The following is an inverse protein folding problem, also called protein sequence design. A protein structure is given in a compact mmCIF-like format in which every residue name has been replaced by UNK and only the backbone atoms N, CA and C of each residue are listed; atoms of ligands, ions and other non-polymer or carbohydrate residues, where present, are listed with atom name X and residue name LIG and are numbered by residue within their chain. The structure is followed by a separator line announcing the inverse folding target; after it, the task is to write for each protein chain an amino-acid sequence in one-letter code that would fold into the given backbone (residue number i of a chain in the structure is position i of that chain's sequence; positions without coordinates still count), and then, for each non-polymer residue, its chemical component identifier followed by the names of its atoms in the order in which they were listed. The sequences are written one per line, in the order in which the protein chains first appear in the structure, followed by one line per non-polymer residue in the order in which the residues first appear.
data_IF_854744881507
#
_entry.id   IF_854744881507
#
_cell.length_a   1.000
_cell.length_b   1.000
_cell.length_c   1.000
_cell.angle_alpha   90.00
_cell.angle_beta   90.00
_cell.angle_gamma   90.00
#
_symmetry.space_group_name_H-M   'P 1'
#
loop_
_entity.id
_entity.type
_entity.pdbx_description
1 polymer ?
#
# COMPACT_ATOMS: atom_id res chain seq x y z
N UNK A 1 -38.84 28.21 -7.92
CA UNK A 1 -38.79 28.05 -6.89
C UNK A 1 -37.58 27.83 -5.99
N UNK A 2 -36.36 28.43 -5.37
CA UNK A 2 -35.14 28.16 -4.63
C UNK A 2 -35.54 26.54 -3.62
N UNK A 3 -34.73 25.88 -3.38
CA UNK A 3 -34.83 25.08 -2.27
C UNK A 3 -33.62 25.52 -1.12
N UNK A 4 -35.12 25.50 -0.47
CA UNK A 4 -34.06 26.17 1.46
C UNK A 4 -33.58 25.53 2.14
N UNK A 5 -33.27 24.44 1.77
CA UNK A 5 -31.86 23.16 2.48
C UNK A 5 -30.81 23.69 1.23
N UNK A 6 -30.76 24.06 0.26
CA UNK A 6 -29.45 24.48 -0.07
C UNK A 6 -29.15 26.02 -0.09
N UNK A 7 -30.35 26.95 0.18
CA UNK A 7 -29.89 28.08 0.70
C UNK A 7 -28.99 28.58 2.01
N UNK A 8 -29.16 27.61 2.67
CA UNK A 8 -29.12 27.51 4.52
C UNK A 8 -27.73 26.63 3.90
N UNK A 9 -27.45 26.10 3.24
CA UNK A 9 -25.95 25.24 3.09
C UNK A 9 -25.07 26.10 3.02
N UNK A 10 -25.30 27.20 1.83
CA UNK A 10 -24.20 27.92 1.67
C UNK A 10 -24.69 28.95 2.45
N UNK A 11 -25.28 29.43 3.00
CA UNK A 11 -25.01 30.03 4.59
C UNK A 11 -24.23 29.84 5.31
N UNK A 12 -23.89 28.74 5.53
CA UNK A 12 -23.26 28.17 6.34
C UNK A 12 -22.14 27.84 6.37
N UNK A 13 -21.57 27.88 4.85
CA UNK A 13 -20.31 27.64 4.28
C UNK A 13 -19.67 28.68 4.14
N UNK A 14 -20.26 30.13 4.34
CA UNK A 14 -19.50 31.32 3.89
C UNK A 14 -19.18 31.58 5.87
N UNK A 15 -19.83 31.19 6.71
CA UNK A 15 -19.09 31.46 8.13
C UNK A 15 -17.92 30.76 8.61
N UNK A 16 -17.59 29.55 7.72
CA UNK A 16 -16.32 28.94 8.22
C UNK A 16 -14.92 29.44 7.43
N UNK A 17 -15.24 30.41 6.58
CA UNK A 17 -13.91 30.66 5.73
C UNK A 17 -13.24 29.60 4.93
N UNK A 18 -14.05 29.42 4.59
CA UNK A 18 -13.45 28.36 3.09
C UNK A 18 -13.12 28.98 1.88
N UNK A 19 -12.21 29.18 0.92
CA UNK A 19 -11.74 29.96 0.13
C UNK A 19 -13.06 29.17 -1.38
N UNK A 20 -13.64 30.61 -1.59
CA UNK A 20 -14.56 30.48 -2.52
C UNK A 20 -13.78 29.64 -3.86
N UNK A 21 -14.58 28.51 -4.44
CA UNK A 21 -14.24 28.09 -6.27
C UNK A 21 -14.13 29.06 -7.34
N UNK A 22 -13.10 29.25 -7.81
CA UNK A 22 -12.63 30.06 -8.82
C UNK A 22 -14.03 29.82 -9.89
N UNK A 23 -15.01 30.66 -10.08
CA UNK A 23 -15.73 30.47 -11.44
C UNK A 23 -15.34 30.24 -12.31
N UNK A 24 -15.63 28.94 -13.02
CA UNK A 24 -15.43 28.86 -14.62
C UNK A 24 -15.44 29.85 -15.62
N UNK A 25 -14.56 30.36 -16.54
CA UNK A 25 -14.17 31.21 -17.18
C UNK A 25 -15.70 31.11 -18.08
N UNK A 26 -16.08 32.31 -18.42
CA UNK A 26 -17.41 32.27 -19.35
C UNK A 26 -17.07 31.95 -20.84
N UNK A 27 -17.60 30.64 -20.84
CA UNK A 27 -17.49 30.05 -22.65
C UNK A 27 -18.09 31.13 -23.10
N UNK A 28 -18.37 32.49 -23.80
CA UNK A 28 -19.44 33.18 -24.67
C UNK A 28 -19.34 32.25 -26.13
N UNK A 29 -20.05 31.39 -26.48
CA UNK A 29 -20.60 30.79 -27.04
C UNK A 29 -21.90 30.38 -27.06
N UNK A 30 -23.18 30.53 -27.60
CA UNK A 30 -24.29 30.74 -27.81
C UNK A 30 -24.40 28.93 -28.11
N UNK A 31 -25.09 27.78 -27.55
CA UNK A 31 -25.42 26.76 -28.55
C UNK A 31 -25.77 26.82 -29.83
N UNK A 32 -24.83 26.70 -30.72
CA UNK A 32 -25.27 26.52 -32.32
C UNK A 32 -26.63 25.81 -31.90
N UNK A 33 -27.64 26.11 -32.36
CA UNK A 33 -28.64 25.25 -33.11
C UNK A 33 -28.16 24.32 -33.39
N UNK A 34 -28.17 22.42 -33.75
CA UNK A 34 -27.87 21.23 -33.86
C UNK A 34 -29.18 21.59 -34.90
N UNK A 35 -29.59 21.57 -36.52
CA UNK A 35 -30.31 21.03 -36.70
C UNK A 35 -30.41 19.83 -36.93
N UNK A 36 -31.64 18.78 -36.60
CA UNK A 36 -31.68 17.86 -36.64
C UNK A 36 -31.74 17.04 -38.03
N UNK A 37 -30.59 16.49 -38.38
CA UNK A 37 -29.91 15.94 -39.82
C UNK A 37 -31.40 14.90 -40.35
N UNK A 38 -32.13 14.13 -39.77
CA UNK A 38 -33.02 13.19 -40.26
C UNK A 38 -34.63 13.76 -39.59
N UNK A 39 -35.02 14.41 -40.59
CA UNK A 39 -36.17 14.45 -40.74
C UNK A 39 -36.26 13.39 -42.07
N UNK A 40 -36.64 12.37 -41.96
CA UNK A 40 -37.35 11.27 -42.91
C UNK A 40 -37.22 10.22 -42.51
N UNK A 41 -37.50 9.08 -41.57
CA UNK A 41 -37.38 7.96 -41.78
C UNK A 41 -39.51 7.44 -41.42
N UNK A 42 -39.89 6.88 -41.99
CA UNK A 42 -40.47 6.44 -41.87
C UNK A 42 -41.70 5.33 -41.39
N UNK A 43 -41.90 5.07 -40.53
CA UNK A 43 -42.70 4.29 -39.45
C UNK A 43 -42.42 3.03 -40.18
N UNK A 44 -41.88 1.99 -39.76
CA UNK A 44 -41.75 0.78 -40.24
C UNK A 44 -41.80 -0.02 -38.45
N UNK A 45 -42.50 -1.51 -38.71
CA UNK A 45 -42.53 -1.79 -37.48
C UNK A 45 -41.53 -2.90 -37.13
N UNK A 46 -40.87 -2.05 -36.58
CA UNK A 46 -39.59 -2.47 -35.79
C UNK A 46 -38.99 -2.17 -34.56
N UNK A 47 -38.26 -2.54 -33.50
CA UNK A 47 -38.16 -2.07 -32.69
C UNK A 47 -37.02 -0.72 -32.21
N UNK A 48 -37.02 -0.17 -31.23
CA UNK A 48 -35.90 1.06 -31.38
C UNK A 48 -34.73 1.09 -32.09
N UNK A 49 -34.45 1.75 -32.79
CA UNK A 49 -33.12 2.13 -33.43
C UNK A 49 -32.03 1.71 -32.52
N UNK A 50 -30.89 1.43 -33.02
CA UNK A 50 -29.15 1.55 -32.29
C UNK A 50 -29.08 2.66 -31.34
N UNK A 51 -29.66 4.02 -31.93
CA UNK A 51 -29.37 5.29 -31.81
C UNK A 51 -30.73 5.81 -29.91
N UNK A 52 -31.70 4.66 -30.43
CA UNK A 52 -32.51 5.00 -29.49
C UNK A 52 -32.56 3.85 -28.37
N UNK A 53 -31.80 3.12 -28.40
CA UNK A 53 -31.16 1.98 -27.46
C UNK A 53 -30.44 1.95 -26.99
N UNK A 54 -29.21 3.39 -27.34
CA UNK A 54 -27.99 4.00 -26.54
C UNK A 54 -28.54 4.97 -25.79
N UNK A 55 -29.67 5.71 -25.98
CA UNK A 55 -30.15 6.70 -25.53
C UNK A 55 -31.16 5.92 -23.97
N UNK A 56 -31.19 5.09 -24.34
CA UNK A 56 -31.70 4.26 -23.26
C UNK A 56 -30.69 3.88 -21.87
N UNK A 57 -29.59 3.82 -22.47
CA UNK A 57 -28.29 3.32 -21.56
C UNK A 57 -28.15 4.94 -21.01
N UNK A 58 -28.16 5.97 -21.92
CA UNK A 58 -27.94 7.15 -21.07
C UNK A 58 -27.78 7.70 -19.37
N UNK A 59 -27.42 8.25 -18.88
CA UNK A 59 -27.22 8.50 -17.38
C UNK A 59 -27.53 9.87 -17.33
N UNK A 60 -27.41 10.46 -18.36
CA UNK A 60 -27.77 12.34 -18.59
C UNK A 60 -28.88 12.49 -18.11
N UNK A 61 -28.84 13.48 -16.68
CA UNK A 61 -29.87 13.65 -16.00
C UNK A 61 -30.52 12.74 -14.83
N UNK A 62 -29.42 12.31 -14.58
CA UNK A 62 -29.49 11.12 -13.18
C UNK A 62 -28.76 11.36 -12.18
N UNK A 63 -27.93 12.61 -12.61
CA UNK A 63 -27.07 12.76 -11.28
C UNK A 63 -27.50 12.39 -9.94
N UNK A 64 -28.60 13.21 -9.40
CA UNK A 64 -29.06 13.66 -8.24
C UNK A 64 -29.57 12.17 -7.73
N UNK A 65 -29.93 11.24 -8.77
CA UNK A 65 -30.22 9.87 -8.11
C UNK A 65 -29.25 9.32 -7.66
N UNK A 66 -28.08 9.01 -8.68
CA UNK A 66 -26.71 8.71 -8.65
C UNK A 66 -26.06 9.11 -6.93
N UNK A 67 -26.17 10.26 -6.70
CA UNK A 67 -25.63 10.74 -5.78
C UNK A 67 -25.92 10.31 -4.39
N UNK A 68 -27.18 10.19 -4.38
CA UNK A 68 -27.54 9.65 -3.26
C UNK A 68 -27.51 8.45 -2.95
N UNK A 69 -27.51 7.43 -4.30
CA UNK A 69 -27.16 6.30 -3.70
C UNK A 69 -25.59 5.75 -3.74
N UNK A 70 -24.46 7.36 -4.23
CA UNK A 70 -23.17 6.73 -3.66
C UNK A 70 -23.00 6.91 -2.38
N UNK A 71 -22.14 5.44 -2.21
CA UNK A 71 -21.39 5.46 -0.53
C UNK A 71 -20.48 6.32 -0.09
N UNK A 72 -21.10 7.08 1.01
CA UNK A 72 -19.94 7.84 2.34
C UNK A 72 -18.50 7.45 1.83
N UNK A 73 -17.48 7.88 1.25
CA UNK A 73 -16.23 7.62 1.14
C UNK A 73 -15.85 6.92 2.78
N UNK A 74 -16.26 5.93 3.16
CA UNK A 74 -15.81 5.33 4.54
C UNK A 74 -14.56 4.28 4.09
N UNK A 75 -13.60 4.37 4.84
CA UNK A 75 -12.66 3.27 4.85
C UNK A 75 -13.01 1.93 5.35
N UNK A 76 -12.83 0.86 4.76
CA UNK A 76 -13.05 -0.14 5.17
C UNK A 76 -11.17 -0.73 5.67
N UNK A 77 -10.37 -0.18 5.05
CA UNK A 77 -8.98 -0.72 5.39
C UNK A 77 -8.33 0.56 5.63
N UNK A 78 -8.26 1.65 7.12
CA UNK A 78 -7.76 2.99 7.45
C UNK A 78 -7.08 3.80 6.54
N UNK A 79 -6.99 4.86 5.40
CA UNK A 79 -6.03 5.44 4.45
C UNK A 79 -5.85 4.33 3.69
N UNK A 80 -6.43 3.20 3.27
CA UNK A 80 -5.55 2.38 2.67
C UNK A 80 -6.73 1.92 1.56
N UNK A 81 -8.12 1.64 2.17
CA UNK A 81 -9.04 0.87 0.92
C UNK A 81 -10.23 1.41 1.53
N UNK A 82 -11.10 1.75 0.59
CA UNK A 82 -12.11 2.55 0.84
C UNK A 82 -13.42 1.91 0.03
N UNK A 83 -14.13 1.91 1.07
CA UNK A 83 -15.99 1.22 0.64
C UNK A 83 -16.09 1.47 -0.62
N UNK A 84 -16.63 0.54 -1.27
CA UNK A 84 -17.21 0.17 -3.06
C UNK A 84 -16.19 0.28 -3.62
N UNK A 85 -14.81 -0.01 -3.63
CA UNK A 85 -13.76 0.24 -4.39
C UNK A 85 -13.28 -1.01 -4.56
N UNK A 86 -12.15 -1.27 -5.51
CA UNK A 86 -11.45 -2.88 -5.33
C UNK A 86 -10.11 -2.30 -5.53
N UNK A 87 -9.85 -2.70 -3.89
CA UNK A 87 -8.04 -2.35 -3.49
C UNK A 87 -7.05 -4.01 -3.66
N UNK A 88 -5.70 -3.41 -4.32
CA UNK A 88 -4.98 -4.97 -4.49
C UNK A 88 -4.02 -4.04 -3.77
N UNK A 89 -3.17 -5.59 -2.32
CA UNK A 89 -2.33 -5.22 -1.70
C UNK A 89 -1.20 -6.31 -2.13
N UNK A 90 -0.05 -5.76 -2.91
CA UNK A 90 0.79 -6.76 -3.05
C UNK A 90 2.03 -6.81 -1.82
N UNK A 91 2.84 -7.52 -1.87
CA UNK A 91 3.76 -8.28 -0.73
C UNK A 91 4.61 -9.30 -1.11
N UNK A 92 5.70 -9.13 -0.43
CA UNK A 92 6.76 -10.59 -0.20
C UNK A 92 6.25 -11.82 0.08
N UNK A 93 6.18 -13.21 0.45
CA UNK A 93 5.64 -14.16 1.85
C UNK A 93 6.64 -12.92 2.64
N UNK A 94 5.46 -13.63 4.21
CA UNK A 94 5.89 -12.73 5.46
C UNK A 94 6.20 -11.78 5.24
N UNK A 95 5.53 -10.35 4.69
CA UNK A 95 5.56 -9.44 4.78
C UNK A 95 4.79 -8.50 5.51
N UNK A 96 3.77 -9.76 6.39
CA UNK A 96 2.62 -8.98 7.10
C UNK A 96 1.19 -8.78 6.68
N UNK A 97 1.21 -8.83 5.08
CA UNK A 97 -0.14 -8.88 4.71
C UNK A 97 -1.14 -8.85 5.11
N UNK A 98 -1.38 -10.37 5.38
CA UNK A 98 -2.32 -11.12 6.09
C UNK A 98 -2.63 -10.54 7.53
N UNK A 99 -1.87 -10.09 8.17
CA UNK A 99 -1.36 -9.80 9.72
C UNK A 99 -2.29 -8.55 9.46
N UNK A 100 -1.54 -7.65 8.84
CA UNK A 100 -2.11 -5.92 8.74
C UNK A 100 -3.77 -5.93 8.14
N UNK A 101 -3.97 -6.54 7.29
CA UNK A 101 -5.10 -6.81 6.90
C UNK A 101 -6.25 -6.73 7.91
N UNK A 102 -5.86 -7.40 8.59
CA UNK A 102 -6.87 -8.56 10.23
C UNK A 102 -6.85 -7.06 10.78
N UNK A 103 -5.64 -6.78 11.38
CA UNK A 103 -5.94 -5.47 12.07
C UNK A 103 -6.26 -4.23 11.67
N UNK A 104 -6.29 -4.02 11.10
CA UNK A 104 -7.17 -2.76 9.87
C UNK A 104 -8.55 -3.10 9.77
N UNK A 105 -8.82 -4.37 9.40
CA UNK A 105 -10.33 -5.05 9.56
C UNK A 105 -10.94 -4.32 11.18
N UNK A 106 -10.49 -5.15 12.05
CA UNK A 106 -10.65 -5.17 13.48
C UNK A 106 -10.88 -3.42 13.98
N UNK A 107 -10.00 -2.80 13.32
CA UNK A 107 -9.97 -1.46 13.66
C UNK A 107 -11.06 -0.63 13.35
N UNK A 108 -11.54 -1.10 12.10
CA UNK A 108 -12.53 -0.79 11.23
C UNK A 108 -14.13 -1.26 12.10
N UNK A 109 -14.26 -2.55 12.32
CA UNK A 109 -15.28 -3.00 13.18
C UNK A 109 -16.03 -2.14 14.37
N UNK A 110 -14.33 -2.32 14.99
CA UNK A 110 -14.45 -1.53 16.51
C UNK A 110 -14.69 0.19 16.65
N UNK A 111 -14.70 0.23 14.93
CA UNK A 111 -14.83 1.93 15.21
C UNK A 111 -16.94 2.19 14.36
N UNK A 112 -17.04 1.02 13.64
CA UNK A 112 -18.26 0.84 13.53
C UNK A 112 -18.03 1.86 11.94
N UNK A 113 -17.12 1.54 11.17
CA UNK A 113 -17.14 1.99 9.71
C UNK A 113 -17.19 1.24 9.19
N UNK A 114 -17.81 -0.14 9.19
CA UNK A 114 -18.31 -0.91 8.64
C UNK A 114 -18.83 -2.64 9.08
N UNK A 115 -19.85 -3.07 8.66
CA UNK A 115 -20.56 -4.01 9.11
C UNK A 115 -19.87 -5.38 8.91
N UNK A 116 -19.60 -6.30 10.34
CA UNK A 116 -19.05 -7.63 10.20
C UNK A 116 -19.99 -8.11 9.20
N UNK A 117 -21.53 -8.56 9.15
CA UNK A 117 -22.19 -9.28 8.66
C UNK A 117 -22.41 -9.15 7.32
N UNK A 118 -21.46 -7.83 6.74
CA UNK A 118 -21.33 -7.77 5.24
C UNK A 118 -19.47 -8.45 4.53
N UNK A 119 -18.92 -9.17 5.81
CA UNK A 119 -17.81 -8.94 5.72
C UNK A 119 -16.90 -10.28 5.83
N UNK A 120 -16.94 -10.90 4.42
CA UNK A 120 -16.67 -11.92 3.86
C UNK A 120 -15.17 -12.17 3.25
N UNK A 121 -14.07 -12.68 4.23
CA UNK A 121 -12.76 -12.68 4.57
C UNK A 121 -12.41 -14.67 3.87
N UNK A 122 -12.20 -14.82 2.23
CA UNK A 122 -12.00 -16.00 1.85
C UNK A 122 -10.47 -15.97 2.20
N UNK A 123 -10.10 -17.26 2.68
CA UNK A 123 -9.28 -17.81 3.20
C UNK A 123 -8.43 -18.63 2.31
N UNK A 124 -7.90 -18.65 1.18
CA UNK A 124 -7.84 -19.98 0.32
C UNK A 124 -5.92 -20.14 0.30
N UNK A 125 -5.23 -19.88 1.34
CA UNK A 125 -3.56 -19.71 1.19
C UNK A 125 -3.09 -20.86 2.90
N UNK A 126 -4.22 -20.30 3.80
CA UNK A 126 -3.52 -21.10 5.18
C UNK A 126 -4.23 -22.69 5.53
N UNK A 127 -3.31 -23.24 6.10
CA UNK A 127 -3.34 -24.69 6.80
C UNK A 127 -4.53 -24.95 7.61
N UNK A 128 -5.07 -25.81 7.99
CA UNK A 128 -5.81 -26.06 9.46
C UNK A 128 -5.82 -25.46 10.05
N UNK A 129 -4.76 -25.50 10.90
CA UNK A 129 -4.41 -24.47 12.42
C UNK A 129 -4.33 -23.15 11.54
N UNK A 130 -3.86 -22.81 11.05
CA UNK A 130 -3.58 -21.14 10.63
C UNK A 130 -5.35 -21.12 10.40
N UNK A 131 -6.17 -21.92 9.32
CA UNK A 131 -7.57 -21.38 9.35
C UNK A 131 -8.41 -21.34 11.18
N UNK A 132 -8.01 -22.14 12.08
CA UNK A 132 -8.77 -21.88 13.01
C UNK A 132 -8.50 -21.01 14.17
N UNK A 133 -7.51 -20.04 14.04
CA UNK A 133 -7.15 -19.01 14.67
C UNK A 133 -7.37 -17.92 14.31
N UNK A 134 -8.03 -17.81 12.77
CA UNK A 134 -8.62 -16.28 12.11
C UNK A 134 -10.01 -16.83 12.43
N UNK A 135 -10.71 -18.39 12.19
CA UNK A 135 -11.79 -18.41 12.56
C UNK A 135 -12.40 -17.76 14.48
N UNK A 136 -11.83 -18.04 14.98
CA UNK A 136 -11.56 -17.55 16.88
C UNK A 136 -11.94 -16.49 16.04
N UNK A 137 -11.08 -15.91 16.05
CA UNK A 137 -10.57 -14.19 15.81
C UNK A 137 -12.10 -13.69 14.62
N UNK A 138 -12.67 -14.33 13.66
CA UNK A 138 -13.65 -14.20 13.57
C UNK A 138 -14.88 -13.92 14.11
N UNK A 139 -15.28 -15.06 14.52
CA UNK A 139 -16.50 -14.62 15.51
C UNK A 139 -16.62 -13.83 16.48
N UNK A 140 -15.11 -13.81 17.47
CA UNK A 140 -15.31 -12.49 18.23
C UNK A 140 -15.83 -10.99 17.23
N UNK A 141 -15.09 -10.79 16.21
CA UNK A 141 -15.47 -9.37 15.28
C UNK A 141 -16.84 -9.71 14.70
N UNK A 142 -17.92 -10.80 14.56
CA UNK A 142 -18.44 -10.87 14.03
C UNK A 142 -18.93 -10.87 12.74
N UNK A 143 -17.01 -11.43 12.01
CA UNK A 143 -17.12 -11.40 10.16
C UNK A 143 -17.24 -12.64 9.82
N UNK A 144 -17.97 -13.10 8.72
CA UNK A 144 -17.44 -14.15 7.98
C UNK A 144 -16.20 -14.43 7.61
N UNK A 145 -16.03 -16.02 7.73
CA UNK A 145 -14.65 -16.41 7.01
C UNK A 145 -15.03 -17.77 6.46
N UNK A 146 -14.78 -17.89 5.15
CA UNK A 146 -14.79 -18.51 3.83
C UNK A 146 -13.36 -19.31 3.61
N UNK A 147 -13.52 -20.97 3.07
CA UNK A 147 -12.33 -21.28 3.38
C UNK A 147 -12.63 -22.40 2.16
N UNK A 148 -11.85 -22.69 1.12
CA UNK A 148 -12.05 -24.31 0.01
C UNK A 148 -12.08 -25.59 0.98
N UNK A 149 -12.85 -25.95 0.63
CA UNK A 149 -13.27 -27.83 1.01
C UNK A 149 -13.97 -27.49 2.01
N UNK A 150 -14.52 -26.55 2.67
CA UNK A 150 -15.41 -26.29 4.09
C UNK A 150 -16.83 -25.90 3.23
N UNK A 151 -17.97 -26.94 4.00
CA UNK A 151 -19.27 -26.12 3.75
C UNK A 151 -19.37 -26.59 2.34
N UNK A 152 -18.79 -27.26 1.62
CA UNK A 152 -18.92 -27.55 0.36
C UNK A 152 -18.56 -26.35 -1.09
N UNK A 153 -17.68 -25.42 -0.58
CA UNK A 153 -17.35 -24.36 -0.84
C UNK A 153 -16.07 -24.67 -1.83
N UNK A 154 -16.38 -24.03 -3.12
CA UNK A 154 -15.43 -24.07 -3.79
C UNK A 154 -14.65 -22.33 -4.84
N UNK A 155 -13.22 -22.21 -4.44
CA UNK A 155 -12.76 -21.25 -5.47
C UNK A 155 -13.49 -20.14 -6.17
N UNK A 156 -13.53 -21.28 -7.54
CA UNK A 156 -14.59 -20.92 -8.62
C UNK A 156 -15.76 -20.67 -8.21
N UNK A 157 -16.48 -21.06 -7.44
CA UNK A 157 -17.84 -20.00 -6.67
C UNK A 157 -17.94 -19.03 -7.01
N UNK A 158 -16.50 -17.86 -6.46
CA UNK A 158 -16.73 -16.69 -6.18
C UNK A 158 -16.64 -15.74 -7.27
N UNK A 159 -15.86 -16.19 -8.39
CA UNK A 159 -16.02 -15.23 -9.26
C UNK A 159 -18.07 -15.33 -10.10
N UNK A 160 -18.48 -16.05 -9.92
CA UNK A 160 -19.81 -16.64 -10.18
C UNK A 160 -20.70 -15.61 -9.03
N UNK A 161 -20.58 -16.06 -8.20
CA UNK A 161 -21.11 -15.10 -6.71
C UNK A 161 -20.64 -13.28 -6.78
N UNK A 162 -19.81 -13.18 -7.21
CA UNK A 162 -19.45 -11.91 -7.90
C UNK A 162 -20.17 -11.38 -8.63
N UNK A 163 -20.17 -12.41 -10.00
CA UNK A 163 -21.01 -11.88 -11.63
C UNK A 163 -22.88 -11.42 -11.26
N UNK A 164 -23.15 -12.67 -10.61
CA UNK A 164 -24.50 -12.51 -9.87
C UNK A 164 -24.75 -11.66 -9.01
N UNK A 165 -24.24 -11.59 -8.19
CA UNK A 165 -24.22 -10.11 -7.12
C UNK A 165 -24.12 -8.64 -8.10
N UNK A 166 -23.17 -8.50 -8.96
CA UNK A 166 -23.11 -6.96 -10.05
C UNK A 166 -24.02 -7.45 -10.62
N UNK A 167 -24.65 -8.49 -10.92
CA UNK A 167 -25.68 -7.77 -12.68
C UNK A 167 -26.99 -7.93 -11.66
N UNK A 168 -27.70 -8.62 -10.07
CA UNK A 168 -28.95 -8.78 -9.01
C UNK A 168 -28.56 -7.23 -8.90
N UNK A 169 -27.59 -6.31 -8.84
CA UNK A 169 -27.55 -4.93 -7.92
C UNK A 169 -27.31 -5.29 -6.49
N UNK A 170 -27.34 -6.95 -6.17
CA UNK A 170 -26.84 -6.88 -4.59
C UNK A 170 -25.80 -6.96 -4.01
N UNK A 171 -24.75 -6.57 -4.87
CA UNK A 171 -23.32 -6.36 -4.54
C UNK A 171 -23.38 -5.15 -3.40
N UNK A 172 -23.67 -4.32 -3.28
CA UNK A 172 -23.92 -2.98 -2.26
C UNK A 172 -23.78 -3.22 -0.65
N UNK A 173 -22.74 -3.13 -0.72
CA UNK A 173 -22.19 -3.11 1.45
C UNK A 173 -21.81 -4.28 1.53
N UNK A 174 -21.40 -5.27 1.01
CA UNK A 174 -20.87 -6.24 0.60
C UNK A 174 -19.21 -6.19 0.72
N UNK A 175 -18.60 -7.03 1.11
CA UNK A 175 -17.12 -6.56 1.62
C UNK A 175 -15.86 -8.01 0.91
N UNK A 176 -15.47 -8.20 0.45
CA UNK A 176 -14.32 -9.55 0.02
C UNK A 176 -13.67 -9.03 0.44
N UNK A 177 -12.78 -10.00 1.19
CA UNK A 177 -11.16 -9.91 0.95
C UNK A 177 -10.76 -11.47 0.32
N UNK A 178 -10.15 -11.34 -0.65
CA UNK A 178 -9.29 -12.58 -1.16
C UNK A 178 -7.69 -12.87 -0.90
N UNK A 179 -7.40 -13.56 0.52
CA UNK A 179 -6.41 -14.34 0.89
C UNK A 179 -5.90 -15.13 0.12
N UNK A 180 -5.29 -15.83 -0.73
CA UNK A 180 -4.51 -14.80 -1.52
C UNK A 180 -4.51 -14.88 -3.29
N UNK A 181 -5.06 -13.83 -4.02
CA UNK A 181 -5.59 -13.09 -5.38
C UNK A 181 -5.23 -14.81 -6.17
N UNK A 182 -3.77 -15.08 -6.30
CA UNK A 182 -3.35 -15.68 -7.21
C UNK A 182 -3.90 -17.45 -7.47
N UNK A 183 -5.45 -17.70 -6.21
CA UNK A 183 -5.92 -18.61 -5.87
C UNK A 183 -7.54 -18.55 -6.68
N UNK A 184 -7.69 -17.31 -6.91
CA UNK A 184 -9.26 -16.94 -7.55
C UNK A 184 -8.78 -16.58 -9.26
N UNK A 185 -7.45 -16.63 -9.63
CA UNK A 185 -6.74 -15.80 -11.02
C UNK A 185 -5.61 -16.49 -11.61
N UNK A 186 -5.14 -16.98 -12.47
CA UNK A 186 -4.13 -16.68 -13.19
C UNK A 186 -3.54 -15.48 -13.52
N UNK A 187 -2.51 -15.20 -12.47
CA UNK A 187 -1.92 -13.58 -12.60
C UNK A 187 -1.31 -13.49 -13.92
N UNK A 188 -0.61 -14.26 -14.34
CA UNK A 188 0.27 -14.80 -15.50
C UNK A 188 -0.45 -14.49 -17.10
N UNK A 189 -1.73 -15.52 -16.99
CA UNK A 189 -2.65 -15.52 -17.79
C UNK A 189 -3.23 -14.32 -17.80
N UNK A 190 -2.93 -13.48 -19.08
CA UNK A 190 -3.26 -11.99 -19.39
C UNK A 190 -5.06 -12.40 -19.36
N UNK A 191 -5.74 -13.33 -19.89
CA UNK A 191 -6.83 -13.29 -20.41
C UNK A 191 -7.66 -13.49 -19.07
N UNK A 192 -6.98 -14.37 -18.49
CA UNK A 192 -7.71 -15.27 -17.21
C UNK A 192 -7.59 -14.03 -15.86
N UNK A 193 -6.46 -13.09 -16.52
CA UNK A 193 -6.93 -11.82 -15.67
C UNK A 193 -8.05 -10.85 -15.53
N UNK A 194 -7.82 -10.58 -17.05
CA UNK A 194 -8.88 -9.68 -17.71
C UNK A 194 -10.21 -10.21 -17.13
N UNK A 195 -10.52 -11.30 -17.52
CA UNK A 195 -11.48 -11.88 -17.07
C UNK A 195 -11.78 -11.94 -15.67
N UNK A 196 -11.38 -12.33 -15.25
CA UNK A 196 -11.88 -11.46 -13.74
C UNK A 196 -11.32 -10.33 -13.27
N UNK A 197 -10.82 -9.77 -14.09
CA UNK A 197 -11.05 -7.84 -13.99
C UNK A 197 -12.66 -7.40 -13.70
N UNK A 198 -12.56 -7.95 -15.13
CA UNK A 198 -14.68 -8.07 -15.93
C UNK A 198 -15.55 -7.86 -14.65
N UNK A 199 -15.39 -9.25 -13.99
CA UNK A 199 -16.16 -9.79 -12.79
C UNK A 199 -16.02 -8.62 -11.94
N UNK A 200 -14.76 -8.81 -11.43
CA UNK A 200 -14.35 -7.60 -10.37
C UNK A 200 -15.27 -6.40 -10.45
N UNK A 201 -14.85 -5.45 -11.49
CA UNK A 201 -15.52 -4.65 -11.83
C UNK A 201 -17.11 -4.16 -11.68
N UNK A 202 -17.81 -5.08 -12.60
CA UNK A 202 -19.19 -5.06 -12.54
C UNK A 202 -19.71 -5.52 -11.26
N UNK A 203 -18.98 -6.37 -9.97
CA UNK A 203 -19.04 -6.43 -8.50
C UNK A 203 -19.29 -4.72 -7.35
N UNK A 204 -17.88 -4.17 -7.80
CA UNK A 204 -17.43 -2.91 -7.53
C UNK A 204 -18.94 -1.88 -8.43
N UNK A 205 -19.27 -2.29 -9.16
CA UNK A 205 -19.99 -1.10 -9.94
C UNK A 205 -21.20 -0.82 -9.10
N UNK A 206 -21.65 -1.78 -8.86
CA UNK A 206 -22.99 -2.59 -8.34
C UNK A 206 -22.64 -2.05 -6.82
N UNK A 207 -21.56 -1.26 -5.99
CA UNK A 207 -21.13 -0.98 -4.66
C UNK A 207 -21.07 -1.93 -3.46
N UNK A 208 -20.47 -3.44 -4.50
CA UNK A 208 -20.09 -4.27 -3.58
C UNK A 208 -18.03 -3.35 -3.18
N UNK A 209 -17.53 -3.89 -2.32
CA UNK A 209 -15.93 -3.54 -2.15
C UNK A 209 -15.17 -5.53 -2.26
N UNK A 210 -14.13 -4.62 -3.08
CA UNK A 210 -13.26 -6.26 -3.12
C UNK A 210 -11.96 -5.41 -2.64
N UNK A 211 -11.06 -6.52 -1.39
CA UNK A 211 -9.80 -6.27 -1.38
C UNK A 211 -8.97 -7.56 -1.64
N UNK A 212 -7.89 -7.45 -2.24
CA UNK A 212 -7.12 -8.48 -2.85
C UNK A 212 -6.24 -8.67 -2.34
N UNK A 213 -5.12 -9.68 -1.46
CA UNK A 213 -3.68 -9.58 -1.47
C UNK A 213 -3.24 -10.68 -2.21
N UNK A 214 -2.57 -10.12 -2.72
CA UNK A 214 -1.57 -10.28 -3.66
C UNK A 214 0.17 -10.37 -3.61
N UNK A 215 0.90 -11.29 -4.39
CA UNK A 215 2.38 -11.73 -4.31
C UNK A 215 3.26 -10.44 -4.91
N UNK A 216 4.36 -10.16 -4.71
CA UNK A 216 5.37 -9.23 -5.81
C UNK A 216 6.34 -10.52 -5.90
N UNK A 217 6.80 -10.14 -7.16
CA UNK A 217 7.68 -10.73 -7.60
C UNK A 217 8.82 -10.91 -7.08
N UNK A 218 9.66 -12.20 -6.97
CA UNK A 218 10.62 -12.82 -6.02
C UNK A 218 11.70 -11.75 -6.27
N UNK A 219 11.99 -11.60 -7.62
CA UNK A 219 13.26 -10.04 -7.86
C UNK A 219 12.83 -8.82 -7.66
N UNK A 220 13.29 -7.92 -7.14
CA UNK A 220 12.95 -6.47 -7.72
C UNK A 220 13.34 -5.85 -8.70
N UNK A 221 13.20 -4.74 -9.66
CA UNK A 221 13.73 -4.52 -10.63
C UNK A 221 14.85 -3.69 -10.79
N UNK A 222 15.52 -3.28 -11.21
CA UNK A 222 16.83 -2.69 -12.11
C UNK A 222 17.04 -1.48 -10.55
N UNK A 223 16.49 -0.73 -9.90
CA UNK A 223 16.47 -0.04 -9.27
C UNK A 223 16.21 -0.32 -7.42
N UNK A 224 16.38 -1.63 -7.67
CA UNK A 224 15.61 -2.35 -5.92
C UNK A 224 14.11 -2.25 -5.31
N UNK A 225 13.52 -1.83 -6.36
CA UNK A 225 12.13 -1.94 -5.69
C UNK A 225 11.29 -3.01 -5.94
N UNK A 226 10.57 -3.49 -5.44
CA UNK A 226 9.65 -4.97 -5.28
C UNK A 226 8.52 -4.35 -6.51
N UNK A 227 8.24 -5.60 -7.42
CA UNK A 227 7.32 -5.01 -8.50
C UNK A 227 6.37 -6.26 -8.43
N UNK A 228 5.27 -5.75 -8.61
CA UNK A 228 3.71 -6.76 -8.48
C UNK A 228 4.05 -7.95 -9.42
N UNK A 229 2.87 -9.00 -8.85
CA UNK A 229 3.30 -10.12 -9.57
C UNK A 229 2.49 -10.06 -10.90
N UNK A 230 2.58 -10.62 -11.79
CA UNK A 230 1.37 -11.19 -12.49
C UNK A 230 1.61 -9.93 -13.96
N UNK A 231 0.56 -9.64 -14.94
CA UNK A 231 0.49 -8.99 -15.88
C UNK A 231 -0.18 -7.34 -15.16
N UNK A 232 -0.04 -6.09 -15.71
CA UNK A 232 -0.65 -5.52 -15.50
C UNK A 232 -2.31 -4.58 -15.15
N UNK A 233 -2.88 -6.10 -15.71
CA UNK A 233 -3.98 -6.38 -15.92
C UNK A 233 -4.78 -5.85 -14.87
N UNK A 234 -4.47 -6.60 -13.74
CA UNK A 234 -5.24 -6.20 -11.88
C UNK A 234 -4.66 -5.16 -11.81
N UNK A 235 -3.89 -4.54 -11.55
CA UNK A 235 -3.16 -3.17 -11.61
C UNK A 235 -4.36 -2.09 -12.07
N UNK A 236 -4.33 -2.18 -13.31
CA UNK A 236 -4.63 -0.96 -14.26
C UNK A 236 -6.13 -0.83 -14.20
N UNK A 237 -7.02 -2.48 -13.86
CA UNK A 237 -8.16 -2.79 -13.25
C UNK A 237 -8.74 -2.30 -11.88
N UNK A 238 -7.91 -2.23 -11.09
CA UNK A 238 -7.84 -1.88 -9.16
C UNK A 238 -7.45 -0.44 -9.42
N UNK A 239 -9.18 0.17 -8.19
CA UNK A 239 -8.72 1.59 -8.18
C UNK A 239 -7.78 2.22 -7.65
N UNK A 240 -7.33 1.25 -6.32
CA UNK A 240 -6.17 1.41 -5.43
C UNK A 240 -5.34 0.07 -5.52
N UNK A 241 -4.08 0.53 -5.42
CA UNK A 241 -2.51 -0.90 -5.48
C UNK A 241 -1.95 0.12 -4.59
N UNK A 242 -1.39 -1.23 -3.62
CA UNK A 242 -0.67 -0.63 -2.78
C UNK A 242 0.77 -2.09 -2.93
N UNK A 243 1.81 -1.52 -2.30
CA UNK A 243 2.85 -2.88 -2.47
C UNK A 243 3.58 -2.58 -0.65
N UNK A 244 3.63 -3.74 0.09
CA UNK A 244 4.09 -3.65 1.25
C UNK A 244 5.53 -4.06 1.42
N UNK A 245 6.43 -3.47 1.55
CA UNK A 245 7.89 -3.20 1.53
C UNK A 245 8.00 -3.40 3.00
N UNK A 246 9.12 -4.31 3.04
CA UNK A 246 9.94 -4.14 4.82
C UNK A 246 11.07 -3.12 4.72
N UNK A 247 10.84 -1.93 5.98
CA UNK A 247 11.76 -1.43 6.39
C UNK A 247 13.14 -1.80 7.26
N UNK A 248 12.53 -2.36 8.33
CA UNK A 248 13.39 -3.12 8.94
C UNK A 248 13.29 -4.08 10.31
N UNK A 249 13.93 -4.94 10.32
CA UNK A 249 13.77 -5.90 11.47
C UNK A 249 14.59 -5.88 12.37
N UNK A 250 15.07 -5.90 14.06
CA UNK A 250 15.10 -5.56 14.71
C UNK A 250 14.84 -6.95 15.65
N UNK A 251 15.95 -7.64 16.07
CA UNK A 251 15.46 -8.52 17.33
C UNK A 251 16.52 -8.13 18.40
N UNK A 252 15.84 -8.29 19.81
CA UNK A 252 16.20 -7.48 21.07
C UNK A 252 15.38 -8.55 21.94
N UNK A 253 16.50 -9.63 22.76
CA UNK A 253 15.74 -9.88 23.69
C UNK A 253 14.87 -11.30 23.65
N UNK A 254 15.00 -11.92 22.17
CA UNK A 254 14.04 -12.83 21.69
C UNK A 254 12.58 -12.63 21.07
N UNK A 255 12.54 -11.12 21.09
CA UNK A 255 11.50 -10.43 20.24
C UNK A 255 12.23 -9.82 18.89
N UNK A 256 11.24 -10.06 17.88
CA UNK A 256 11.66 -8.93 16.40
C UNK A 256 10.89 -8.18 15.92
N UNK A 257 11.04 -6.90 16.21
CA UNK A 257 10.10 -5.89 16.11
C UNK A 257 10.18 -5.92 14.98
N UNK A 258 9.38 -6.09 13.58
CA UNK A 258 8.96 -5.38 11.84
C UNK A 258 8.45 -4.22 11.77
N UNK A 259 9.30 -3.48 11.45
CA UNK A 259 8.60 -2.32 10.41
C UNK A 259 8.78 -2.69 8.98
N UNK A 260 7.49 -1.65 8.28
CA UNK A 260 7.00 -2.17 7.07
C UNK A 260 6.14 -0.81 6.92
N UNK A 261 6.48 -0.88 5.48
CA UNK A 261 5.55 0.53 4.98
C UNK A 261 4.68 -0.35 3.77
N UNK A 262 3.49 0.48 3.75
CA UNK A 262 2.43 0.37 2.25
C UNK A 262 2.67 1.50 1.59
N UNK A 263 2.93 1.48 0.51
CA UNK A 263 3.23 2.51 -0.66
C UNK A 263 2.02 2.85 -1.73
N UNK A 264 1.57 3.52 -2.06
CA UNK A 264 0.68 3.42 -3.05
C UNK A 264 0.89 3.89 -4.04
N UNK A 265 1.20 2.71 -5.17
CA UNK A 265 1.22 2.52 -6.66
C UNK A 265 0.32 3.25 -7.90
N UNK A 266 -1.32 2.89 -7.44
CA UNK A 266 -2.32 3.41 -7.79
C UNK A 266 -3.13 3.48 -7.01
N UNK A 267 -3.96 4.81 -6.90
CA UNK A 267 -4.90 5.84 -6.66
C UNK A 267 -6.41 6.17 -6.85
N UNK A 268 -7.42 6.00 -6.87
CA UNK A 268 -8.40 6.74 -7.06
C UNK A 268 -9.27 7.03 -5.96
N UNK A 269 -9.24 8.14 -5.85
CA UNK A 269 -9.34 8.33 -3.98
C UNK A 269 -8.71 8.95 -3.39
N UNK A 270 -8.94 9.36 -1.64
CA UNK A 270 -8.09 10.07 -0.91
C UNK A 270 -7.87 9.01 -0.24
N UNK A 271 -6.74 7.70 -0.84
CA UNK A 271 -5.71 7.00 0.26
C UNK A 271 -4.20 7.68 0.42
N UNK A 272 -3.75 7.22 0.83
CA UNK A 272 -2.79 7.75 1.64
C UNK A 272 -1.37 7.49 0.45
N UNK A 273 -0.14 8.20 0.28
CA UNK A 273 0.70 7.64 -0.42
C UNK A 273 1.61 6.77 -0.05
N UNK A 274 1.89 6.69 1.47
CA UNK A 274 2.50 5.59 2.40
C UNK A 274 1.74 5.65 3.58
N UNK A 275 1.62 4.89 4.24
CA UNK A 275 1.21 3.93 5.68
C UNK A 275 2.30 2.84 6.58
N UNK A 276 3.28 3.75 7.42
CA UNK A 276 3.92 2.83 7.83
C UNK A 276 3.04 2.16 9.33
N UNK A 277 3.76 0.83 9.74
CA UNK A 277 3.19 0.57 10.79
C UNK A 277 4.30 -0.68 11.37
N UNK A 278 4.27 -0.79 12.38
CA UNK A 278 5.14 -2.32 13.35
C UNK A 278 4.44 -2.80 13.94
N UNK A 279 4.98 -4.00 14.01
CA UNK A 279 4.26 -5.48 14.63
C UNK A 279 5.38 -6.20 15.43
N UNK A 280 5.78 -7.07 16.86
CA UNK A 280 6.80 -7.59 17.52
C UNK A 280 6.16 -8.88 17.27
N UNK A 281 7.22 -10.10 17.04
CA UNK A 281 7.06 -11.45 17.24
C UNK A 281 8.01 -12.10 18.24
N UNK A 282 7.02 -12.69 18.84
CA UNK A 282 7.78 -13.67 19.70
C UNK A 282 8.03 -14.90 19.32
N UNK A 283 8.42 -16.06 20.16
CA UNK A 283 8.50 -17.59 19.56
C UNK A 283 7.15 -17.98 20.77
N UNK A 284 6.11 -18.82 20.08
CA UNK A 284 5.22 -19.61 20.43
C UNK A 284 3.61 -18.46 20.70
N UNK A 285 4.04 -17.14 20.05
CA UNK A 285 2.79 -16.08 20.18
C UNK A 285 1.59 -16.72 19.63
N UNK A 286 0.72 -16.47 19.84
CA UNK A 286 -0.43 -16.77 19.29
C UNK A 286 -0.87 -15.79 18.35
N UNK A 287 -1.87 -16.32 17.47
CA UNK A 287 -1.61 -15.14 16.63
C UNK A 287 -2.93 -13.61 17.00
N UNK A 288 -3.53 -13.57 17.67
CA UNK A 288 -4.20 -12.54 18.52
C UNK A 288 -3.35 -11.89 19.44
N UNK A 289 -2.47 -12.52 20.21
CA UNK A 289 -1.62 -11.64 20.22
C UNK A 289 -0.26 -11.01 19.78
N UNK A 290 0.08 -11.69 18.41
CA UNK A 290 0.59 -10.80 17.58
C UNK A 290 -0.17 -9.73 16.98
N UNK A 291 -1.27 -10.12 16.58
CA UNK A 291 -2.72 -8.64 16.21
C UNK A 291 -2.60 -7.18 17.16
N UNK A 292 -2.21 -8.17 18.34
CA UNK A 292 -2.35 -7.02 19.11
C UNK A 292 -0.80 -6.15 19.21
N UNK A 293 0.48 -6.25 19.16
CA UNK A 293 1.60 -5.99 18.54
C UNK A 293 1.58 -4.72 17.68
N UNK A 294 0.40 -5.15 16.69
CA UNK A 294 0.72 -3.85 15.59
C UNK A 294 -0.13 -2.59 15.77
N UNK A 295 0.97 -1.76 15.68
CA UNK A 295 0.61 -0.62 15.51
C UNK A 295 1.37 0.46 14.36
N UNK A 296 0.35 1.11 14.39
CA UNK A 296 0.43 2.29 13.44
C UNK A 296 1.71 3.40 13.72
N UNK A 297 2.44 4.30 12.87
CA UNK A 297 3.58 5.11 12.77
C UNK A 297 2.78 6.04 12.60
N UNK A 298 3.26 7.28 12.75
CA UNK A 298 3.66 8.85 12.66
C UNK A 298 4.21 8.34 11.03
N UNK A 299 4.30 9.60 10.43
CA UNK A 299 4.78 10.02 9.21
C UNK A 299 6.41 10.17 9.56
N UNK A 300 6.63 10.73 10.35
CA UNK A 300 8.12 11.42 11.02
C UNK A 300 8.85 10.26 11.59
N UNK A 301 8.14 9.12 12.64
CA UNK A 301 8.37 8.07 13.15
C UNK A 301 9.02 7.13 11.89
N UNK A 302 8.11 6.88 10.77
CA UNK A 302 8.46 6.14 9.76
C UNK A 302 9.87 6.65 8.91
N UNK A 303 9.96 8.35 8.89
CA UNK A 303 11.07 8.23 8.09
C UNK A 303 12.31 8.38 8.49
N UNK A 304 12.32 8.31 10.24
CA UNK A 304 13.18 8.38 10.93
C UNK A 304 13.51 6.88 11.27
N UNK A 305 12.95 6.10 11.59
CA UNK A 305 13.19 4.36 11.06
C UNK A 305 14.20 4.11 9.66
N UNK A 306 13.48 4.42 8.36
CA UNK A 306 14.14 4.78 6.94
C UNK A 306 15.07 4.89 7.65
N UNK A 307 15.82 6.19 7.94
CA UNK A 307 16.83 6.87 7.81
C UNK A 307 17.91 6.19 8.69
N UNK A 308 17.49 5.39 9.83
CA UNK A 308 18.42 4.54 10.87
C UNK A 308 18.78 3.23 9.71
N UNK A 309 17.47 2.12 8.79
CA UNK A 309 17.82 1.58 7.93
C UNK A 309 18.62 1.42 7.15
N UNK A 310 18.15 2.84 6.21
CA UNK A 310 19.25 3.36 5.10
C UNK A 310 20.94 3.20 5.30
N UNK A 311 21.20 3.97 6.62
CA UNK A 311 22.79 4.00 6.91
C UNK A 311 23.16 2.59 7.34
N UNK A 312 22.46 1.89 8.38
CA UNK A 312 22.75 0.81 8.50
C UNK A 312 22.64 -0.41 7.74
N UNK A 313 22.07 -0.55 6.47
CA UNK A 313 22.25 -1.27 5.39
C UNK A 313 23.84 -0.79 4.57
N UNK A 314 23.82 0.47 4.43
CA UNK A 314 25.17 0.94 3.35
C UNK A 314 25.91 0.67 4.28
N UNK A 315 26.25 0.72 5.58
CA UNK A 315 27.62 0.39 6.37
C UNK A 315 27.65 -0.71 6.45
N UNK A 316 26.76 -1.85 6.29
CA UNK A 316 27.16 -3.14 6.29
C UNK A 316 27.57 -3.62 4.80
N UNK A 317 26.96 -2.94 3.70
CA UNK A 317 27.61 -2.94 2.85
C UNK A 317 29.55 -2.10 2.49
N UNK A 318 29.50 -1.34 3.44
CA UNK A 318 30.71 -0.53 3.38
C UNK A 318 31.64 -1.19 4.13
N UNK A 319 31.17 -2.31 4.82
CA UNK A 319 32.09 -3.24 6.44
C UNK A 319 33.64 -3.32 5.75
N UNK A 320 33.72 -4.17 5.03
CA UNK A 320 35.20 -4.37 4.23
C UNK A 320 36.40 -3.18 4.13
N UNK A 321 35.35 -2.37 3.48
CA UNK A 321 36.27 -0.88 3.35
C UNK A 321 36.42 -0.35 4.92
N UNK A 322 35.46 -0.62 5.65
CA UNK A 322 35.45 0.44 7.17
C UNK A 322 36.28 -0.37 7.77
N UNK A 323 36.21 -1.57 7.84
CA UNK A 323 37.55 -2.64 8.71
C UNK A 323 38.97 -2.06 8.16
N UNK A 324 38.78 -2.26 6.79
CA UNK A 324 40.29 -1.89 6.08
C UNK A 324 41.08 -0.32 6.47
N UNK A 325 40.13 0.52 6.48
CA UNK A 325 40.46 1.71 6.83
C UNK A 325 40.85 1.77 8.82
N UNK A 326 40.28 1.29 9.42
CA UNK A 326 40.28 1.55 10.60
C UNK A 326 40.94 0.88 11.45
N UNK A 327 41.86 -0.52 10.54
CA UNK A 327 43.21 -1.09 10.88
C UNK A 327 44.43 -0.02 10.35
N UNK A 328 44.19 0.75 9.39
CA UNK A 328 45.17 1.41 8.48
C UNK A 328 45.17 2.60 9.57
N UNK A 329 44.08 3.56 10.01
CA UNK A 329 44.00 4.16 11.34
C UNK A 329 44.87 3.99 12.96
N UNK A 330 44.31 2.59 13.43
CA UNK A 330 44.88 1.89 14.48
C UNK A 330 46.16 1.86 14.41
N UNK A 331 46.89 1.97 12.91
CA UNK A 331 48.52 1.53 13.14
C UNK A 331 48.94 2.71 12.51
N UNK A 332 48.63 3.93 13.27
CA UNK A 332 49.49 4.77 13.42
C UNK A 332 48.59 5.62 11.70
N UNK A 333 48.45 5.16 10.81
CA UNK A 333 48.25 6.24 9.10
C UNK A 333 47.57 7.09 9.06
N UNK A 334 47.76 8.41 9.44
CA UNK A 334 46.72 9.75 9.66
C UNK A 334 46.79 10.37 8.35
N UNK A 335 47.67 9.99 7.02
CA UNK A 335 47.53 11.08 5.95
C UNK A 335 46.12 10.72 5.09
N UNK A 336 45.48 10.78 4.34
CA UNK A 336 43.96 11.05 3.61
C UNK A 336 44.72 9.55 2.38
N UNK A 337 45.34 10.43 2.01
CA UNK A 337 46.00 9.44 0.23
C UNK A 337 46.75 8.06 0.85
N UNK A 338 47.67 7.95 2.31
CA UNK A 338 48.39 6.56 2.46
C UNK A 338 46.98 5.69 3.50
N UNK A 339 45.74 6.37 4.10
CA UNK A 339 44.78 5.46 4.21
C UNK A 339 44.55 5.18 3.11
N UNK A 340 44.10 5.70 2.45
CA UNK A 340 43.29 5.30 0.79
C UNK A 340 44.34 4.19 0.11
N UNK A 341 45.38 4.62 0.09
CA UNK A 341 46.46 3.36 -0.29
C UNK A 341 46.49 2.01 -0.04
N UNK A 342 46.34 2.13 1.73
CA UNK A 342 46.93 0.86 2.10
C UNK A 342 45.56 0.37 2.72
N UNK A 343 44.41 1.17 2.33
CA UNK A 343 42.95 0.50 2.64
C UNK A 343 42.88 -0.27 1.18
N UNK A 344 42.92 0.31 0.27
CA UNK A 344 42.68 -0.31 -0.73
C UNK A 344 43.42 -1.84 -1.26
N UNK A 345 44.77 -1.64 -0.95
CA UNK A 345 45.56 -3.10 -1.00
C UNK A 345 44.72 -3.92 0.52
N UNK A 346 44.10 -3.51 1.35
CA UNK A 346 43.62 -4.39 2.14
C UNK A 346 42.51 -4.82 2.13
N UNK A 347 41.70 -3.83 1.31
CA UNK A 347 39.94 -4.47 1.17
C UNK A 347 39.59 -5.43 -0.01
N UNK A 348 41.03 -5.00 -1.08
CA UNK A 348 40.52 -5.25 -2.48
C UNK A 348 39.52 -4.90 -3.40
N UNK A 349 39.36 -3.03 -3.00
CA UNK A 349 38.36 -2.72 -3.13
C UNK A 349 39.19 -1.48 -3.98
N UNK A 350 38.13 -0.92 -4.94
CA UNK A 350 39.43 0.02 -5.43
C UNK A 350 39.44 1.69 -4.79
N UNK A 351 40.48 2.25 -5.39
CA UNK A 351 40.66 3.64 -4.39
C UNK A 351 40.08 4.40 -4.66
N UNK A 352 38.91 4.38 -5.83
CA UNK A 352 37.72 5.08 -5.67
C UNK A 352 36.82 5.20 -4.54
N UNK A 353 36.12 4.27 -4.17
CA UNK A 353 35.18 3.36 -3.63
C UNK A 353 36.13 3.49 -2.06
N UNK A 354 37.42 3.37 -1.59
CA UNK A 354 38.09 3.58 -0.61
C UNK A 354 37.62 4.79 -0.06
N UNK A 355 38.16 5.93 -0.95
CA UNK A 355 37.91 7.23 -1.05
C UNK A 355 36.89 7.67 -0.45
N UNK A 356 35.42 7.59 -1.44
CA UNK A 356 34.15 7.57 -1.28
C UNK A 356 33.87 7.42 0.44
N UNK A 357 34.02 6.07 0.62
CA UNK A 357 34.16 5.77 2.09
C UNK A 357 34.27 6.38 3.19
N UNK A 358 35.70 6.35 2.90
CA UNK A 358 36.39 7.34 3.97
C UNK A 358 35.42 8.54 4.09
N UNK A 359 35.56 9.30 2.93
CA UNK A 359 34.95 10.78 2.98
C UNK A 359 33.32 10.48 3.80
N UNK A 360 32.42 9.42 3.18
CA UNK A 360 31.56 9.55 3.58
C UNK A 360 31.41 9.72 5.65
N UNK A 361 31.87 8.32 5.98
CA UNK A 361 31.90 8.13 7.03
C UNK A 361 32.64 8.76 8.13
N UNK A 362 33.20 10.26 7.51
CA UNK A 362 34.27 11.04 8.27
C UNK A 362 33.52 12.03 9.04
N UNK A 363 33.11 12.12 10.00
CA UNK A 363 32.30 13.32 10.98
C UNK A 363 32.67 13.02 12.52
N UNK A 364 31.50 13.73 13.17
CA UNK A 364 31.60 13.76 14.75
C UNK A 364 30.53 12.75 15.40
N UNK A 365 29.06 12.21 14.37
CA UNK A 365 28.30 11.40 14.99
C UNK A 365 27.89 10.02 14.57
N UNK A 366 28.33 9.30 15.58
CA UNK A 366 28.12 7.94 15.56
C UNK A 366 27.38 6.83 14.85
N UNK A 367 26.06 7.71 15.15
CA UNK A 367 24.47 7.19 15.24
C UNK A 367 24.11 7.49 13.47
N UNK A 368 25.05 8.51 13.06
CA UNK A 368 24.38 8.85 11.52
C UNK A 368 25.83 8.23 10.86
N UNK A 369 26.16 7.02 11.31
CA UNK A 369 27.08 6.16 10.38
C UNK A 369 28.53 6.62 10.27
N UNK A 370 29.20 7.82 10.71
CA UNK A 370 30.48 8.04 11.40
C UNK A 370 31.47 7.08 12.17
N UNK A 371 32.29 7.01 11.32
CA UNK A 371 33.41 6.52 11.96
C UNK A 371 34.61 6.40 12.46
N UNK A 372 35.51 7.92 12.12
CA UNK A 372 36.19 8.29 11.79
C UNK A 372 36.53 10.25 11.89
N UNK A 373 36.70 10.79 12.55
CA UNK A 373 37.16 12.16 12.39
C UNK A 373 38.10 12.70 12.03
N UNK A 374 38.13 14.13 11.43
CA UNK A 374 39.46 14.82 11.02
C UNK A 374 39.69 15.47 12.43
N UNK A 375 40.97 15.56 12.74
CA UNK A 375 41.44 17.11 14.05
C UNK A 375 43.19 17.49 12.61
N UNK A 376 42.81 18.68 13.01
CA UNK A 376 43.57 19.74 12.71
C UNK A 376 44.88 20.05 13.35
N UNK A 377 45.89 19.33 12.71
CA UNK A 377 47.29 19.98 13.80
C UNK A 377 48.08 20.80 13.07
N UNK A 378 49.43 20.65 14.06
CA UNK A 378 50.15 22.00 13.37
C UNK A 378 50.45 21.59 11.79
N UNK A 379 50.66 23.14 11.00
CA UNK A 379 51.09 23.13 9.77
C UNK A 379 49.83 22.42 8.80
N UNK A 380 48.52 22.84 9.22
CA UNK A 380 47.68 22.85 8.48
C UNK A 380 47.42 21.01 8.31
N UNK A 381 48.07 20.21 9.25
CA UNK A 381 48.26 19.01 8.51
C UNK A 381 46.46 17.85 9.33
N UNK A 382 45.68 17.49 8.44
CA UNK A 382 44.75 16.63 9.08
C UNK A 382 45.15 15.52 8.89
N UNK A 383 44.92 14.98 10.47
CA UNK A 383 44.60 13.59 10.99
C UNK A 383 43.51 13.28 11.65
N UNK A 384 43.31 11.38 11.00
CA UNK A 384 42.51 10.87 11.28
C UNK A 384 42.02 9.98 12.36
N UNK A 385 41.32 9.70 13.10
CA UNK A 385 40.73 9.53 14.07
C UNK A 385 39.87 8.49 14.07
N UNK A 386 39.89 7.50 14.79
CA UNK A 386 38.82 6.61 14.94
C UNK A 386 37.79 7.30 16.10
N UNK A 387 36.41 7.45 16.11
CA UNK A 387 35.35 7.62 16.58
C UNK A 387 35.31 6.97 17.59
N UNK A 388 35.15 6.90 18.96
CA UNK A 388 35.16 6.10 20.57
C UNK A 388 33.56 5.43 20.05
N UNK A 389 33.41 4.01 20.01
CA UNK A 389 32.10 3.35 19.85
C UNK A 389 31.56 3.46 21.50
N UNK A 390 30.58 3.81 21.23
CA UNK A 390 29.50 4.04 22.51
C UNK A 390 29.04 2.74 23.26
N UNK A 391 30.14 2.04 23.65
CA UNK A 391 29.41 0.69 24.61
C UNK A 391 28.83 1.02 25.44
N UNK A 392 27.19 0.90 25.08
CA UNK A 392 26.19 1.29 25.94
C UNK A 392 26.76 0.89 27.26
N UNK A 393 26.73 1.30 28.52
CA UNK A 393 26.77 0.98 29.66
C UNK A 393 25.55 0.83 29.87
N UNK A 394 25.53 -1.10 29.92
CA UNK A 394 25.01 -1.69 30.29
C UNK A 394 25.15 -1.23 32.34
N UNK A 395 24.10 -0.51 32.88
CA UNK A 395 23.73 -1.01 33.78
C UNK A 395 22.00 -1.17 34.39
#
# INVERSE_FOLDING_TARGET
MSDPILDQIVADWDKEGGLAPTKPSSISGQPKKVVPIYQHVTSSIGGPGPIEQLNQYSLTGQSARLRRQMLIDKFVLNKIAILGQWTTIYGAPNSGKTLLTKWLLREALLSDEIDGESLYYINADDNYRGLVDKIELAEVWGMHVIAPHHNGFDIAQIAALMSEMGQGGTARGAVFILDTLKKFTDLMDKRAASEFGQVARGFVSAGGTLIALAHTNKHPDAEGKRVYSGTSDIVDDSDCCFVIDKVSSEERNGVTTHTVEFNNIKARGDVASTVGFTFERRHGQSYGALIDTVKRLERNDLDDIKGKASVESELEHDTPIIEAICTVITAGTVSKSKIVQKAHELSGKSSANVRKVLDKRTGEIFELGHRWRTRKQAHNRHVYEILPTHKKLNN
#
